data_IF_156534763347
#
_entry.id   IF_156534763347
#
_cell.length_a   1.000
_cell.length_b   1.000
_cell.length_c   1.000
_cell.angle_alpha   90.00
_cell.angle_beta   90.00
_cell.angle_gamma   90.00
#
_symmetry.space_group_name_H-M   'P 1'
#
loop_
_entity.id
_entity.type
_entity.pdbx_description
1 polymer ?
#
# COMPACT_ATOMS: atom_id res chain seq x y z
N UNK A 1 7.87 -66.23 -15.11
CA UNK A 1 6.75 -66.26 -15.21
C UNK A 1 6.77 -67.23 -16.70
N UNK A 2 7.74 -67.14 -17.59
CA UNK A 2 7.92 -68.37 -18.35
C UNK A 2 7.28 -69.80 -18.03
N UNK A 3 8.19 -70.25 -17.16
CA UNK A 3 8.03 -71.60 -16.56
C UNK A 3 6.58 -71.55 -15.53
N UNK A 4 6.20 -70.55 -14.88
CA UNK A 4 4.77 -70.86 -14.52
C UNK A 4 3.32 -70.76 -15.62
N UNK A 5 3.85 -70.46 -16.92
CA UNK A 5 3.18 -70.42 -18.11
C UNK A 5 3.09 -71.90 -18.88
N UNK A 6 4.12 -72.63 -18.38
CA UNK A 6 4.21 -74.20 -19.25
C UNK A 6 3.58 -75.13 -17.91
N UNK A 7 3.49 -74.83 -16.84
CA UNK A 7 2.83 -75.88 -15.80
C UNK A 7 1.81 -76.49 -16.35
N UNK A 8 0.54 -76.33 -17.58
CA UNK A 8 -0.37 -76.89 -17.71
C UNK A 8 0.12 -77.70 -19.11
N UNK A 9 1.38 -78.19 -18.82
CA UNK A 9 1.69 -79.77 -19.99
C UNK A 9 2.71 -80.52 -19.23
N UNK A 10 2.45 -79.68 -18.24
CA UNK A 10 3.21 -80.89 -16.97
C UNK A 10 2.20 -82.07 -16.65
N UNK A 11 2.82 -83.24 -16.20
CA UNK A 11 2.08 -84.28 -15.70
C UNK A 11 1.75 -84.03 -14.42
N UNK A 12 0.45 -84.68 -14.14
CA UNK A 12 -0.45 -84.47 -12.66
C UNK A 12 0.23 -84.51 -11.41
N UNK A 13 1.14 -86.13 -11.40
CA UNK A 13 1.93 -86.42 -10.47
C UNK A 13 2.84 -85.49 -10.09
N UNK A 14 3.81 -84.72 -11.13
CA UNK A 14 4.93 -83.58 -11.21
C UNK A 14 4.54 -82.31 -10.63
N UNK A 15 3.37 -81.75 -11.24
CA UNK A 15 2.53 -80.81 -11.05
C UNK A 15 3.50 -79.98 -9.60
N UNK A 16 2.96 -80.24 -8.62
CA UNK A 16 3.21 -80.41 -7.09
C UNK A 16 4.56 -79.93 -6.56
N UNK A 17 5.79 -80.79 -7.13
CA UNK A 17 6.84 -80.51 -7.11
C UNK A 17 7.73 -79.62 -8.02
N UNK A 18 7.22 -79.62 -8.80
CA UNK A 18 7.85 -78.66 -9.58
C UNK A 18 7.13 -77.14 -9.05
N UNK A 19 6.20 -77.11 -8.63
CA UNK A 19 5.63 -75.81 -7.83
C UNK A 19 6.19 -75.09 -7.06
N UNK A 20 6.37 -76.36 -6.09
CA UNK A 20 7.57 -76.10 -4.83
C UNK A 20 8.58 -76.00 -4.73
N UNK A 21 9.50 -76.09 -6.26
CA UNK A 21 10.43 -75.74 -6.68
C UNK A 21 10.63 -74.32 -7.45
N UNK A 22 9.64 -74.27 -7.92
CA UNK A 22 9.48 -72.72 -8.79
C UNK A 22 9.80 -71.66 -7.47
N UNK A 23 8.19 -72.33 -6.64
CA UNK A 23 8.26 -70.93 -5.14
C UNK A 23 9.36 -70.42 -4.34
N UNK A 24 10.22 -72.04 -4.21
CA UNK A 24 11.59 -71.81 -3.67
C UNK A 24 12.81 -71.10 -4.59
N UNK A 25 12.89 -71.09 -5.45
CA UNK A 25 13.31 -70.63 -6.54
C UNK A 25 13.60 -68.98 -6.73
N UNK A 26 12.17 -68.71 -6.75
CA UNK A 26 11.24 -67.36 -6.50
C UNK A 26 11.50 -66.64 -5.60
N UNK A 27 12.10 -67.28 -4.32
CA UNK A 27 11.96 -66.55 -2.92
C UNK A 27 13.40 -66.39 -2.87
N UNK A 28 14.41 -67.36 -2.98
CA UNK A 28 15.61 -67.21 -3.68
C UNK A 28 16.25 -66.26 -4.32
N UNK A 29 15.34 -65.98 -5.29
CA UNK A 29 15.93 -64.58 -6.24
C UNK A 29 15.37 -63.24 -5.69
N UNK A 30 14.31 -63.32 -5.16
CA UNK A 30 13.35 -62.31 -4.25
C UNK A 30 14.72 -61.70 -3.08
N UNK A 31 14.84 -62.57 -2.51
CA UNK A 31 15.96 -62.57 -1.35
C UNK A 31 17.07 -61.73 -1.64
N UNK A 32 17.65 -62.47 -2.68
CA UNK A 32 18.92 -62.15 -2.98
C UNK A 32 19.03 -61.00 -3.93
N UNK A 33 17.79 -60.47 -4.45
CA UNK A 33 17.65 -59.30 -5.04
C UNK A 33 17.48 -57.96 -3.80
N UNK A 34 16.70 -58.25 -2.93
CA UNK A 34 16.40 -57.28 -1.57
C UNK A 34 17.84 -57.00 -0.98
N UNK A 35 18.71 -58.03 -1.30
CA UNK A 35 19.84 -57.91 -0.14
C UNK A 35 21.08 -57.08 -0.68
N UNK A 36 20.63 -57.16 -2.31
CA UNK A 36 21.75 -56.44 -3.11
C UNK A 36 20.92 -55.23 -3.37
N UNK A 37 20.39 -55.18 -3.49
CA UNK A 37 19.58 -53.21 -3.34
C UNK A 37 20.08 -53.05 -1.93
N UNK A 38 19.72 -53.34 -0.77
CA UNK A 38 20.17 -53.32 0.49
C UNK A 38 21.39 -52.68 0.25
N UNK A 39 22.30 -53.03 -0.14
CA UNK A 39 23.68 -52.96 -0.36
C UNK A 39 24.33 -52.30 -0.88
N UNK A 40 23.43 -51.98 -1.90
CA UNK A 40 23.65 -50.86 -3.11
C UNK A 40 23.55 -49.95 -2.30
N UNK A 41 22.42 -49.36 -2.05
CA UNK A 41 22.22 -48.25 -0.87
C UNK A 41 22.88 -47.54 0.16
N UNK A 42 23.69 -48.96 0.51
CA UNK A 42 24.16 -48.57 1.96
C UNK A 42 25.76 -48.36 1.08
N UNK A 43 26.10 -48.64 0.04
CA UNK A 43 27.44 -48.25 -0.32
C UNK A 43 27.45 -46.89 -0.78
N UNK A 44 25.65 -46.46 -1.68
CA UNK A 44 25.66 -45.14 -2.16
C UNK A 44 26.00 -44.12 -0.62
N UNK A 45 25.35 -44.19 -0.03
CA UNK A 45 25.46 -43.31 1.58
C UNK A 45 26.21 -43.47 2.15
N UNK A 46 27.11 -44.57 2.20
CA UNK A 46 29.04 -44.30 2.58
C UNK A 46 29.65 -43.91 1.82
N UNK A 47 29.59 -43.94 0.57
CA UNK A 47 30.18 -42.75 -0.44
C UNK A 47 30.11 -41.89 -0.22
N UNK A 48 28.54 -40.82 -0.26
CA UNK A 48 28.29 -39.88 0.03
C UNK A 48 28.32 -39.23 1.59
N UNK A 49 28.58 -40.48 2.54
CA UNK A 49 29.28 -39.56 3.81
C UNK A 49 30.94 -39.67 3.67
N UNK A 50 31.63 -40.59 3.19
CA UNK A 50 33.00 -40.45 2.73
C UNK A 50 33.22 -39.09 1.42
N UNK A 51 32.54 -38.21 1.06
CA UNK A 51 32.49 -37.46 0.42
C UNK A 51 33.19 -36.41 0.84
N UNK A 52 34.50 -35.40 0.16
CA UNK A 52 34.86 -34.38 0.84
C UNK A 52 33.98 -33.54 1.77
N UNK A 53 34.22 -33.38 3.16
CA UNK A 53 33.40 -32.41 4.23
C UNK A 53 33.03 -31.01 3.02
N UNK A 54 32.17 -30.03 3.24
CA UNK A 54 31.29 -28.84 3.04
C UNK A 54 32.72 -28.52 3.52
N UNK A 55 32.83 -27.43 3.02
CA UNK A 55 34.21 -26.50 4.30
C UNK A 55 33.43 -25.67 4.95
N UNK A 56 33.24 -25.80 5.99
CA UNK A 56 32.25 -24.59 6.92
C UNK A 56 33.37 -23.82 7.63
N UNK A 57 35.03 -23.61 6.94
CA UNK A 57 35.12 -22.40 7.44
C UNK A 57 34.75 -20.92 5.94
N UNK A 58 34.48 -21.81 5.03
CA UNK A 58 33.67 -20.89 3.94
C UNK A 58 33.00 -19.52 4.69
N UNK A 59 33.12 -18.75 4.21
CA UNK A 59 32.00 -17.46 4.73
C UNK A 59 31.07 -17.86 4.33
N UNK A 60 29.35 -18.03 4.81
CA UNK A 60 28.17 -18.02 4.83
C UNK A 60 28.03 -16.58 3.81
N UNK A 61 27.38 -17.32 3.00
CA UNK A 61 26.22 -16.02 2.67
C UNK A 61 25.43 -15.43 3.46
N UNK A 62 26.22 -14.15 4.11
CA UNK A 62 25.50 -13.22 4.84
C UNK A 62 23.75 -12.90 4.04
N UNK A 63 23.07 -14.18 5.41
CA UNK A 63 20.66 -13.90 4.47
C UNK A 63 21.21 -12.10 4.13
N UNK A 64 20.56 -11.73 2.81
CA UNK A 64 20.65 -10.67 2.30
C UNK A 64 20.06 -10.11 3.71
N UNK A 65 19.91 -8.66 3.92
CA UNK A 65 19.62 -8.01 4.81
C UNK A 65 18.07 -7.71 4.50
N UNK A 66 17.36 -8.12 5.30
CA UNK A 66 15.69 -8.38 5.51
C UNK A 66 15.85 -6.38 4.94
N UNK A 67 14.82 -6.25 3.54
CA UNK A 67 14.19 -5.19 2.69
C UNK A 67 13.73 -4.20 3.69
N UNK A 68 14.16 -2.87 3.25
CA UNK A 68 13.45 -2.00 4.25
C UNK A 68 12.09 -1.52 3.48
N UNK A 69 11.01 -0.64 4.42
CA UNK A 69 9.47 -0.58 3.56
C UNK A 69 10.29 0.87 3.22
N UNK A 70 10.03 0.90 1.52
CA UNK A 70 10.03 2.40 1.27
C UNK A 70 9.22 3.68 1.72
N UNK A 71 9.77 4.89 2.68
CA UNK A 71 9.59 5.86 3.32
C UNK A 71 8.04 6.23 2.91
N UNK A 72 7.70 6.62 1.42
CA UNK A 72 6.35 6.66 1.17
C UNK A 72 5.22 5.48 1.57
N UNK A 73 5.62 4.62 1.87
CA UNK A 73 4.45 3.11 2.23
C UNK A 73 4.84 3.34 3.51
N UNK A 74 6.03 3.72 4.28
CA UNK A 74 6.10 3.48 5.65
C UNK A 74 5.11 4.74 6.15
N UNK A 75 5.09 6.11 5.59
CA UNK A 75 4.00 7.32 5.87
C UNK A 75 2.48 7.05 5.64
N UNK A 76 2.49 6.35 4.38
CA UNK A 76 1.55 6.02 4.00
C UNK A 76 0.43 5.07 4.97
N UNK A 77 1.22 3.76 5.37
CA UNK A 77 0.52 3.00 6.27
C UNK A 77 0.19 3.62 7.90
N UNK A 78 1.27 4.47 8.42
CA UNK A 78 1.24 5.03 9.42
C UNK A 78 0.08 6.19 9.63
N UNK A 79 -0.22 6.79 8.22
CA UNK A 79 -1.48 7.61 8.40
C UNK A 79 -2.90 7.17 8.39
N UNK A 80 -2.72 5.73 7.30
CA UNK A 80 -4.24 4.97 7.45
C UNK A 80 -4.07 4.23 9.04
N UNK A 81 -3.21 4.42 9.31
CA UNK A 81 -3.33 3.34 11.20
C UNK A 81 -4.02 4.24 11.61
N UNK A 82 -3.36 5.83 11.93
CA UNK A 82 -4.13 6.84 12.50
C UNK A 82 -5.62 6.91 12.51
N UNK A 83 -5.73 7.08 11.09
CA UNK A 83 -6.99 7.58 10.76
C UNK A 83 -8.30 6.29 10.70
N UNK A 84 -7.67 5.21 10.58
CA UNK A 84 -8.37 3.76 11.06
C UNK A 84 -8.90 4.03 12.40
N UNK A 85 -7.58 4.17 13.43
CA UNK A 85 -7.72 4.46 14.69
C UNK A 85 -9.06 5.58 15.44
N UNK A 86 -9.29 6.32 14.22
CA UNK A 86 -10.27 6.94 14.52
C UNK A 86 -11.27 6.92 14.03
N UNK A 87 -11.92 5.49 13.35
CA UNK A 87 -12.87 5.45 12.83
C UNK A 87 -13.53 5.10 11.42
N UNK A 88 -12.51 5.74 10.82
CA UNK A 88 -12.47 5.90 9.05
C UNK A 88 -11.99 4.66 8.81
N UNK A 89 -13.00 4.12 7.79
CA UNK A 89 -12.50 2.75 6.47
C UNK A 89 -11.41 2.89 5.41
N UNK A 90 -10.99 2.02 5.08
CA UNK A 90 -10.25 2.27 3.97
C UNK A 90 -11.06 2.05 2.65
N UNK A 91 -11.41 3.04 1.62
CA UNK A 91 -12.27 2.69 0.54
C UNK A 91 -11.05 2.79 -0.69
N UNK A 92 -10.97 1.74 -1.91
CA UNK A 92 -10.05 2.10 -2.53
C UNK A 92 -10.80 2.24 -4.19
N UNK A 93 -10.42 2.78 -5.15
CA UNK A 93 -11.03 3.12 -6.64
C UNK A 93 -9.58 3.46 -7.58
N UNK A 94 -10.37 3.48 -8.91
CA UNK A 94 -9.75 3.31 -10.13
C UNK A 94 -8.33 4.20 -10.00
N UNK A 95 -7.64 4.07 -10.95
CA UNK A 95 -6.41 5.49 -11.16
C UNK A 95 -6.85 5.69 -12.44
N UNK A 96 -7.20 5.53 -13.26
CA UNK A 96 -7.82 5.44 -14.69
C UNK A 96 -9.21 6.08 -14.31
N UNK A 97 -9.72 7.52 -14.13
CA UNK A 97 -10.82 7.91 -14.13
C UNK A 97 -12.05 8.33 -15.06
N UNK A 98 -13.04 8.95 -14.78
CA UNK A 98 -14.09 9.65 -16.02
C UNK A 98 -14.15 11.19 -15.59
N UNK A 99 -14.03 11.87 -16.20
CA UNK A 99 -13.75 13.35 -16.11
C UNK A 99 -14.86 13.77 -15.26
N UNK A 100 -16.41 13.42 -15.23
CA UNK A 100 -17.10 13.38 -14.55
C UNK A 100 -17.11 13.40 -13.40
N UNK A 101 -15.90 11.84 -12.64
CA UNK A 101 -16.14 11.68 -11.01
C UNK A 101 -14.98 12.65 -10.72
N UNK A 102 -14.01 12.73 -11.79
CA UNK A 102 -12.59 13.90 -11.17
C UNK A 102 -12.68 15.31 -11.13
N UNK A 103 -13.91 16.08 -11.49
CA UNK A 103 -13.60 17.76 -11.86
C UNK A 103 -15.32 17.55 -11.58
N UNK A 104 -16.33 17.53 -12.61
CA UNK A 104 -17.70 17.61 -13.02
C UNK A 104 -18.38 17.37 -11.53
N UNK A 105 -18.54 16.34 -10.90
CA UNK A 105 -19.51 16.19 -9.70
C UNK A 105 -18.97 16.60 -8.68
N UNK A 106 -17.60 17.46 -8.24
CA UNK A 106 -16.69 17.94 -7.29
C UNK A 106 -17.21 19.60 -7.72
N UNK A 107 -17.46 19.58 -8.64
CA UNK A 107 -17.72 21.23 -8.59
C UNK A 107 -17.39 22.03 -9.45
N UNK A 108 -16.19 21.65 -10.22
CA UNK A 108 -15.23 21.84 -11.38
C UNK A 108 -16.00 22.67 -12.01
N UNK A 109 -15.48 24.34 -12.28
CA UNK A 109 -16.21 25.01 -13.89
C UNK A 109 -15.73 24.38 -14.85
N UNK A 110 -16.20 23.93 -16.35
CA UNK A 110 -15.90 23.44 -17.21
C UNK A 110 -14.67 24.24 -18.34
N UNK A 111 -14.06 25.73 -17.21
CA UNK A 111 -13.11 26.11 -17.94
C UNK A 111 -12.10 26.00 -16.89
N UNK A 112 -11.83 25.68 -16.46
CA UNK A 112 -11.04 25.69 -14.58
C UNK A 112 -9.65 25.05 -15.77
N UNK A 113 -8.85 25.79 -15.23
CA UNK A 113 -7.23 25.41 -15.07
C UNK A 113 -7.46 24.10 -14.82
N UNK A 114 -7.00 23.30 -14.46
CA UNK A 114 -7.19 22.02 -14.05
C UNK A 114 -7.82 21.06 -14.92
N UNK A 115 -8.57 21.42 -15.15
CA UNK A 115 -9.56 20.72 -16.49
C UNK A 115 -8.54 20.46 -17.97
N UNK A 116 -7.86 21.67 -17.82
CA UNK A 116 -7.03 21.54 -19.18
C UNK A 116 -6.11 20.61 -19.41
N UNK A 117 -5.89 19.89 -20.67
CA UNK A 117 -5.16 18.86 -21.42
C UNK A 117 -3.97 19.26 -21.11
N UNK A 118 -3.17 20.39 -20.62
CA UNK A 118 -1.70 20.89 -20.52
C UNK A 118 -1.46 20.50 -18.98
N UNK A 119 -2.57 20.14 -17.90
CA UNK A 119 -2.31 19.93 -16.21
C UNK A 119 -2.41 18.79 -16.22
N UNK A 120 -3.52 17.94 -16.72
CA UNK A 120 -3.97 16.59 -16.34
C UNK A 120 -3.20 15.51 -17.77
N UNK A 121 -3.00 14.06 -17.45
CA UNK A 121 -2.93 12.87 -18.54
C UNK A 121 -4.37 11.69 -18.89
N UNK A 122 -4.43 12.36 -20.24
CA UNK A 122 -5.67 12.02 -20.66
C UNK A 122 -5.45 10.57 -22.02
N UNK A 123 -5.91 9.78 -21.85
CA UNK A 123 -5.80 8.66 -22.66
C UNK A 123 -6.92 9.00 -23.50
N UNK A 124 -6.80 8.25 -25.07
CA UNK A 124 -6.94 8.61 -26.29
C UNK A 124 -8.19 8.42 -26.50
N UNK A 125 -9.32 7.69 -25.32
CA UNK A 125 -10.62 7.21 -25.77
C UNK A 125 -11.68 8.08 -24.40
N UNK A 126 -10.67 9.38 -23.63
CA UNK A 126 -11.15 10.11 -23.12
C UNK A 126 -11.83 10.01 -21.93
N UNK A 127 -10.28 8.94 -20.92
CA UNK A 127 -10.59 9.25 -19.62
C UNK A 127 -9.37 10.31 -19.36
N UNK A 128 -8.79 10.17 -18.05
CA UNK A 128 -7.61 10.39 -17.59
C UNK A 128 -7.01 9.72 -16.55
N UNK A 129 -6.28 10.13 -16.15
CA UNK A 129 -5.53 9.53 -14.95
C UNK A 129 -5.58 10.49 -13.83
N UNK A 130 -6.29 10.00 -12.55
CA UNK A 130 -6.55 11.09 -11.98
C UNK A 130 -5.74 12.02 -11.08
N UNK A 131 -5.97 13.28 -10.84
CA UNK A 131 -5.46 14.43 -10.53
C UNK A 131 -5.38 14.68 -8.93
N UNK A 132 -6.43 14.15 -8.57
CA UNK A 132 -6.25 13.87 -6.76
C UNK A 132 -7.70 12.61 -6.42
N UNK A 133 -7.28 12.68 -4.98
CA UNK A 133 -8.06 11.07 -4.35
C UNK A 133 -9.17 11.39 -4.19
N UNK A 134 -9.83 13.14 -3.82
CA UNK A 134 -11.34 13.35 -4.20
C UNK A 134 -12.42 12.52 -5.11
N UNK A 135 -12.04 12.09 -5.93
CA UNK A 135 -12.62 11.45 -6.95
C UNK A 135 -13.29 10.38 -6.37
N UNK A 136 -12.86 9.17 -5.39
CA UNK A 136 -13.48 8.41 -4.49
C UNK A 136 -14.33 8.83 -3.40
N UNK A 137 -14.52 10.18 -3.14
CA UNK A 137 -15.70 10.64 -2.43
C UNK A 137 -16.81 10.32 -2.81
N UNK A 138 -16.50 11.09 -4.39
CA UNK A 138 -17.91 10.62 -5.59
C UNK A 138 -18.27 9.00 -6.06
N UNK A 139 -17.67 8.45 -5.81
CA UNK A 139 -17.64 7.08 -5.92
C UNK A 139 -18.58 6.40 -4.39
N UNK A 140 -17.68 6.75 -3.45
CA UNK A 140 -18.23 6.33 -2.12
C UNK A 140 -19.73 6.83 -1.97
N UNK A 141 -20.20 8.13 -2.02
CA UNK A 141 -21.48 9.02 -2.27
C UNK A 141 -22.24 8.24 -2.97
N UNK A 142 -22.03 8.17 -4.22
CA UNK A 142 -22.48 6.77 -5.14
C UNK A 142 -23.04 5.75 -5.02
N UNK A 143 -22.29 4.86 -4.23
CA UNK A 143 -22.55 3.11 -3.99
C UNK A 143 -22.71 3.34 -2.09
N UNK A 144 -22.86 3.95 -1.68
CA UNK A 144 -23.32 4.10 0.00
C UNK A 144 -23.98 5.02 0.10
N UNK A 145 -24.94 5.04 1.13
CA UNK A 145 -25.44 5.81 1.77
C UNK A 145 -25.55 5.92 3.09
N UNK A 146 -25.07 7.33 3.56
CA UNK A 146 -24.97 7.99 4.74
C UNK A 146 -25.77 7.58 5.72
N UNK A 147 -24.60 7.48 7.48
CA UNK A 147 -23.64 8.07 7.68
C UNK A 147 -22.45 7.16 7.18
N UNK A 148 -21.30 8.06 6.68
CA UNK A 148 -20.11 7.19 6.60
C UNK A 148 -18.34 7.98 6.89
N UNK A 149 -17.75 7.17 6.67
CA UNK A 149 -16.56 7.91 6.97
C UNK A 149 -15.16 6.59 6.66
N UNK A 150 -14.39 7.22 5.38
CA UNK A 150 -13.77 6.97 4.56
C UNK A 150 -12.22 7.54 4.44
N UNK A 151 -11.29 6.55 4.36
CA UNK A 151 -10.35 7.34 3.70
C UNK A 151 -9.68 6.52 2.78
N UNK A 152 -9.20 7.41 1.11
CA UNK A 152 -8.90 6.72 0.24
C UNK A 152 -6.92 7.23 -0.27
N UNK A 153 -6.29 6.24 0.14
CA UNK A 153 -4.86 6.32 -0.31
C UNK A 153 -4.91 6.08 -1.49
N UNK A 154 -3.96 6.48 -2.58
CA UNK A 154 -3.58 6.39 -3.85
C UNK A 154 -3.00 6.94 -4.66
N UNK A 155 -2.28 6.26 -5.64
CA UNK A 155 -1.46 7.22 -6.78
C UNK A 155 -1.93 8.14 -7.70
N UNK A 156 -1.88 9.63 -7.86
CA UNK A 156 -2.39 10.65 -8.52
C UNK A 156 -1.75 11.46 -9.60
N UNK A 157 -1.48 11.86 -10.33
CA UNK A 157 -1.21 12.42 -11.85
C UNK A 157 -1.25 13.91 -12.08
N UNK A 158 0.13 14.62 -12.08
CA UNK A 158 -0.35 15.61 -12.78
C UNK A 158 1.06 16.05 -13.67
N UNK A 159 0.66 17.22 -14.70
CA UNK A 159 1.99 17.01 -15.61
C UNK A 159 3.10 17.83 -15.47
N UNK A 160 3.19 18.32 -14.21
CA UNK A 160 4.19 18.89 -13.32
C UNK A 160 5.13 18.68 -13.33
N UNK A 161 6.67 18.75 -13.46
CA UNK A 161 7.66 17.91 -13.60
C UNK A 161 8.91 19.13 -12.80
N UNK A 162 9.33 19.34 -11.46
CA UNK A 162 9.84 20.47 -11.00
C UNK A 162 10.66 19.62 -9.95
N UNK A 163 11.64 20.78 -9.40
CA UNK A 163 12.65 20.22 -8.15
C UNK A 163 11.86 19.75 -6.96
N UNK A 164 10.25 20.52 -7.42
CA UNK A 164 9.00 20.15 -5.92
C UNK A 164 8.07 19.46 -6.29
N UNK A 165 8.36 18.93 -7.82
CA UNK A 165 6.48 18.56 -8.30
C UNK A 165 7.14 17.09 -8.73
N UNK A 166 6.92 16.02 -8.86
CA UNK A 166 6.86 14.56 -9.43
C UNK A 166 5.01 14.78 -10.22
N UNK A 167 5.31 14.03 -12.00
CA UNK A 167 4.17 13.97 -12.30
C UNK A 167 3.50 12.61 -11.76
N UNK A 168 4.02 11.79 -10.80
CA UNK A 168 2.79 11.05 -10.19
C UNK A 168 3.47 11.17 -8.62
N UNK A 169 2.48 10.77 -7.80
CA UNK A 169 3.07 11.36 -5.93
C UNK A 169 1.60 10.60 -5.42
N UNK A 170 1.56 10.52 -4.06
CA UNK A 170 0.75 10.01 -3.66
C UNK A 170 0.09 10.79 -2.76
N UNK A 171 -1.50 10.50 -2.35
CA UNK A 171 -2.33 11.26 -2.02
C UNK A 171 -3.15 10.46 -0.88
N UNK A 172 -3.56 11.04 0.34
CA UNK A 172 -4.83 10.46 0.97
C UNK A 172 -5.89 11.28 1.13
N UNK A 173 -6.87 10.78 0.79
CA UNK A 173 -8.07 11.60 1.01
C UNK A 173 -8.74 10.86 2.18
N UNK A 174 -9.31 12.10 3.23
CA UNK A 174 -10.16 11.68 3.88
C UNK A 174 -11.33 12.11 4.22
N UNK A 175 -12.72 11.70 4.49
CA UNK A 175 -13.96 12.67 4.19
C UNK A 175 -14.78 11.63 5.12
N UNK A 176 -15.83 12.70 5.77
CA UNK A 176 -16.68 12.27 6.69
C UNK A 176 -18.40 12.32 6.03
N UNK A 177 -19.14 12.07 6.19
CA UNK A 177 -20.96 12.47 6.19
C UNK A 177 -21.92 11.83 7.20
N UNK A 178 -21.93 12.79 7.61
CA UNK A 178 -23.11 12.38 8.90
C UNK A 178 -24.20 13.80 8.88
N UNK A 179 -25.25 13.58 9.93
CA UNK A 179 -26.10 14.94 10.29
C UNK A 179 -25.05 15.50 11.49
N UNK A 180 -25.59 16.97 10.59
CA UNK A 180 -24.76 18.24 11.82
C UNK A 180 -23.05 18.45 11.78
N UNK A 181 -22.36 17.56 10.93
CA UNK A 181 -20.97 17.91 10.77
C UNK A 181 -20.56 19.19 10.69
N UNK A 182 -19.82 19.63 11.13
CA UNK A 182 -19.51 20.98 11.68
C UNK A 182 -17.82 21.34 11.81
N UNK A 183 -17.24 22.64 11.33
CA UNK A 183 -15.68 22.88 10.90
C UNK A 183 -14.97 22.84 12.29
N UNK A 184 -15.68 22.33 13.33
CA UNK A 184 -15.71 22.09 14.88
C UNK A 184 -15.14 20.32 15.18
N UNK A 185 -15.51 19.73 14.62
CA UNK A 185 -15.52 18.51 14.32
C UNK A 185 -14.03 18.05 13.44
N UNK A 186 -14.19 18.46 11.79
CA UNK A 186 -13.34 18.59 11.09
C UNK A 186 -11.48 18.97 11.75
N UNK A 187 -11.94 20.44 13.02
CA UNK A 187 -10.63 20.94 13.23
C UNK A 187 -10.65 19.57 14.60
N UNK A 188 -11.10 18.88 15.09
CA UNK A 188 -11.04 17.77 16.54
C UNK A 188 -10.06 16.79 15.77
N UNK A 189 -11.17 16.15 14.13
CA UNK A 189 -9.84 15.42 13.74
C UNK A 189 -8.16 15.69 13.21
N UNK A 190 -8.67 16.74 12.26
CA UNK A 190 -7.23 17.38 12.72
C UNK A 190 -6.47 17.64 13.56
N UNK A 191 -6.65 17.92 14.68
CA UNK A 191 -5.88 18.50 16.19
C UNK A 191 -5.21 16.63 16.98
N UNK A 192 -6.24 15.96 16.60
CA UNK A 192 -6.12 14.68 17.12
C UNK A 192 -5.19 13.92 16.35
N UNK A 193 -5.11 14.26 14.88
CA UNK A 193 -4.32 13.34 13.92
C UNK A 193 -2.95 13.77 14.07
N UNK A 194 -2.88 14.86 13.93
CA UNK A 194 -1.47 16.31 13.92
C UNK A 194 -0.64 15.44 15.37
N UNK A 195 -1.31 15.45 16.57
CA UNK A 195 -0.87 14.83 18.14
C UNK A 195 -0.33 13.59 17.56
N UNK A 196 -1.01 12.48 17.27
CA UNK A 196 -0.80 10.85 17.03
C UNK A 196 0.16 11.11 16.08
N UNK A 197 -0.08 11.27 15.19
CA UNK A 197 1.33 11.32 14.17
C UNK A 197 2.57 12.37 14.05
N UNK A 198 2.36 13.52 14.68
CA UNK A 198 3.38 14.23 14.57
C UNK A 198 4.28 14.52 16.15
N UNK A 199 3.53 13.94 17.43
CA UNK A 199 3.72 13.48 18.28
C UNK A 199 2.93 15.03 18.94
N UNK A 200 2.93 14.46 20.62
CA UNK A 200 1.65 15.32 21.67
C UNK A 200 2.29 16.74 21.71
N UNK A 201 1.52 17.29 21.97
CA UNK A 201 1.63 18.84 21.56
C UNK A 201 1.65 19.51 20.32
N UNK A 202 1.44 18.83 19.26
CA UNK A 202 1.80 19.52 18.01
C UNK A 202 0.35 20.36 17.50
N UNK A 203 0.35 21.55 17.63
CA UNK A 203 -0.41 22.91 17.09
C UNK A 203 -0.90 22.70 15.25
N UNK A 204 -2.06 22.85 15.74
CA UNK A 204 -2.52 22.48 14.50
C UNK A 204 -3.37 24.39 13.69
N UNK A 205 -3.04 25.14 12.78
CA UNK A 205 -3.76 26.11 12.40
C UNK A 205 -4.21 25.95 10.62
N UNK A 206 -5.87 26.55 10.61
CA UNK A 206 -6.31 26.45 9.57
C UNK A 206 -6.35 27.85 8.37
N UNK A 207 -5.84 27.99 7.68
CA UNK A 207 -6.16 29.40 7.07
C UNK A 207 -7.02 28.75 6.08
N UNK A 208 -7.57 30.22 5.62
CA UNK A 208 -9.18 30.43 4.68
C UNK A 208 -8.13 30.19 2.84
N UNK A 209 -8.60 28.86 2.32
CA UNK A 209 -8.44 28.78 1.29
C UNK A 209 -9.54 28.40 0.05
N UNK A 210 -9.63 28.52 -1.06
CA UNK A 210 -10.45 27.64 -1.59
C UNK A 210 -10.19 26.76 -2.57
N UNK A 211 -11.44 25.74 -2.47
CA UNK A 211 -11.42 24.70 -3.55
C UNK A 211 -12.93 24.55 -3.83
N UNK A 212 -12.74 24.00 -5.20
CA UNK A 212 -14.77 24.11 -5.79
C UNK A 212 -15.19 23.28 -4.93
N UNK A 213 -15.01 21.83 -4.33
CA UNK A 213 -15.48 20.84 -3.34
C UNK A 213 -15.80 21.03 -2.42
N UNK A 214 -14.99 22.30 -1.65
CA UNK A 214 -15.51 22.34 0.08
C UNK A 214 -15.38 23.89 0.05
N UNK A 215 -16.81 24.52 1.36
CA UNK A 215 -17.12 25.36 1.44
C UNK A 215 -17.69 25.48 2.79
N UNK A 216 -17.05 25.94 3.83
CA UNK A 216 -15.21 27.12 4.01
C UNK A 216 -14.44 25.96 3.98
N UNK A 217 -13.54 26.75 2.87
CA UNK A 217 -12.54 25.90 2.62
C UNK A 217 -11.54 26.17 3.21
N UNK A 218 -10.13 25.48 3.70
CA UNK A 218 -8.81 26.14 4.47
C UNK A 218 -7.72 25.13 4.26
N UNK A 219 -6.66 25.32 4.12
CA UNK A 219 -4.99 24.72 4.43
C UNK A 219 -4.76 25.00 5.59
N UNK A 220 -4.14 23.47 6.08
CA UNK A 220 -3.72 23.21 7.64
C UNK A 220 -2.18 22.95 7.45
N UNK A 221 -1.82 23.83 8.69
CA UNK A 221 -0.52 24.03 8.96
C UNK A 221 -0.15 23.23 10.09
N UNK A 222 0.57 22.24 10.49
CA UNK A 222 0.97 22.43 11.43
C UNK A 222 2.26 22.82 12.13
N UNK A 223 2.87 23.08 13.55
CA UNK A 223 4.02 23.74 13.65
C UNK A 223 4.86 22.44 13.35
N UNK A 224 6.06 23.66 12.79
CA UNK A 224 7.23 22.69 12.66
C UNK A 224 8.03 21.68 13.34
N UNK A 225 8.51 20.40 13.65
CA UNK A 225 9.08 19.79 14.29
C UNK A 225 10.52 19.92 14.64
N UNK A 226 10.58 20.38 13.44
CA UNK A 226 12.41 20.56 13.25
C UNK A 226 13.14 21.82 14.53
N UNK A 227 12.22 23.23 14.27
CA UNK A 227 12.75 23.93 15.26
C UNK A 227 12.18 24.02 16.56
N UNK A 228 11.08 23.00 16.93
CA UNK A 228 10.67 23.50 18.56
C UNK A 228 11.71 23.60 19.80
N UNK A 229 11.69 24.25 20.21
CA UNK A 229 12.05 24.26 21.32
C UNK A 229 11.74 23.94 22.67
N UNK A 230 12.13 23.57 24.25
CA UNK A 230 12.05 22.83 25.32
C UNK A 230 10.83 23.78 25.78
N UNK A 231 10.58 25.42 25.89
CA UNK A 231 9.52 26.04 25.77
C UNK A 231 8.31 25.70 25.14
N UNK A 232 7.88 24.63 23.92
CA UNK A 232 7.49 24.62 23.29
C UNK A 232 7.17 25.82 22.27
N UNK A 233 8.08 26.66 21.70
CA UNK A 233 7.81 27.80 20.77
C UNK A 233 8.86 27.26 19.56
N UNK A 234 8.85 27.99 18.65
CA UNK A 234 9.42 27.14 17.42
C UNK A 234 9.86 28.73 17.25
N UNK A 235 11.36 28.39 16.64
CA UNK A 235 12.32 29.21 16.45
C UNK A 235 12.12 29.96 15.31
N UNK A 236 11.81 28.80 14.01
CA UNK A 236 11.99 28.88 13.00
C UNK A 236 13.56 28.62 12.17
N UNK A 237 13.11 27.76 10.95
CA UNK A 237 14.37 27.46 10.53
C UNK A 237 14.33 26.95 8.87
N UNK A 238 15.14 26.84 8.26
CA UNK A 238 15.10 26.26 6.99
C UNK A 238 14.13 25.83 5.83
N UNK A 239 13.72 24.58 7.19
CA UNK A 239 12.44 23.83 6.31
C UNK A 239 11.19 24.45 6.47
N UNK A 240 10.89 25.21 7.57
CA UNK A 240 9.72 26.11 7.59
C UNK A 240 9.91 27.23 7.03
N UNK A 241 10.88 27.64 6.32
CA UNK A 241 11.16 29.00 5.97
C UNK A 241 11.34 30.01 6.56
N UNK A 242 11.47 30.00 8.09
CA UNK A 242 11.50 30.67 9.29
C UNK A 242 9.93 30.99 10.39
N UNK A 243 9.01 30.32 9.25
CA UNK A 243 7.62 30.89 10.20
C UNK A 243 7.01 30.11 10.97
N UNK A 244 7.92 28.97 11.51
CA UNK A 244 6.96 28.12 12.85
C UNK A 244 6.50 27.19 11.85
N UNK A 245 5.52 27.01 10.83
CA UNK A 245 4.72 26.63 10.60
C UNK A 245 4.72 25.90 9.36
N UNK A 246 4.31 24.27 9.06
CA UNK A 246 4.01 24.04 7.44
C UNK A 246 3.06 23.23 7.05
N UNK A 247 2.90 23.69 6.10
CA UNK A 247 1.66 23.29 5.51
C UNK A 247 1.40 22.15 4.96
N UNK A 248 0.74 21.16 5.24
CA UNK A 248 0.49 19.81 5.29
C UNK A 248 -0.45 19.20 4.20
N UNK A 249 -1.62 19.39 4.11
CA UNK A 249 -3.07 19.21 4.10
C UNK A 249 -4.19 20.51 3.30
N UNK A 250 -5.13 20.51 2.43
CA UNK A 250 -6.30 20.90 2.16
C UNK A 250 -7.03 20.34 2.84
N UNK A 251 -8.43 21.10 3.44
CA UNK A 251 -9.22 21.03 3.62
C UNK A 251 -10.38 21.54 3.76
N UNK A 252 -11.70 21.19 4.10
CA UNK A 252 -13.05 21.98 4.42
C UNK A 252 -14.15 21.66 4.86
N UNK A 253 -15.54 21.86 4.99
CA UNK A 253 -16.91 21.04 4.35
C UNK A 253 -17.02 21.00 3.52
N UNK A 254 -17.69 19.78 3.03
CA UNK A 254 -18.24 19.26 1.73
C UNK A 254 -19.03 19.88 1.39
N UNK A 255 -18.93 21.08 -0.01
CA UNK A 255 -19.54 22.12 -0.72
C UNK A 255 -20.90 21.66 -1.26
N UNK A 256 -22.59 21.38 -1.32
CA UNK A 256 -23.31 20.86 -1.13
C UNK A 256 -23.70 20.40 -2.84
N UNK A 257 -23.00 21.22 -3.74
CA UNK A 257 -23.00 20.75 -4.95
C UNK A 257 -22.37 18.89 -4.99
N UNK A 258 -21.46 19.10 -4.42
CA UNK A 258 -21.15 17.54 -4.43
C UNK A 258 -22.36 16.33 -3.77
N UNK A 259 -22.65 16.94 -2.85
CA UNK A 259 -23.90 15.86 -2.33
C UNK A 259 -24.99 15.72 -3.59
N UNK A 260 -25.61 16.91 -3.95
CA UNK A 260 -26.42 16.69 -5.02
C UNK A 260 -25.82 16.29 -6.53
N UNK A 261 -24.86 16.44 -6.15
CA UNK A 261 -24.48 15.28 -7.53
C UNK A 261 -24.25 13.74 -7.38
N UNK A 262 -23.79 13.47 -6.44
CA UNK A 262 -24.41 12.09 -6.06
C UNK A 262 -25.60 11.99 -5.34
N UNK A 263 -26.59 12.67 -5.51
CA UNK A 263 -27.61 12.40 -5.20
C UNK A 263 -28.29 12.24 -3.97
N UNK A 264 -27.72 12.94 -3.03
CA UNK A 264 -27.44 13.15 -1.55
C UNK A 264 -27.87 14.37 -1.13
N UNK A 265 -28.74 14.63 0.23
CA UNK A 265 -30.05 15.65 0.18
C UNK A 265 -29.18 16.70 0.74
N UNK A 266 -28.73 17.97 0.99
CA UNK A 266 -27.72 18.15 0.97
C UNK A 266 -28.12 19.58 2.54
N UNK A 267 -29.43 19.09 2.71
CA UNK A 267 -30.31 19.48 3.89
C UNK A 267 -30.07 18.96 5.07
N UNK A 268 -30.22 17.56 4.88
CA UNK A 268 -29.82 17.05 5.74
C UNK A 268 -28.25 16.24 6.19
N UNK A 269 -27.99 16.26 5.20
CA UNK A 269 -26.15 15.25 5.35
C UNK A 269 -25.46 16.63 4.94
N UNK A 270 -24.35 16.49 5.86
CA UNK A 270 -23.12 17.39 6.36
C UNK A 270 -22.27 16.77 6.02
N UNK A 271 -20.88 17.11 6.00
CA UNK A 271 -19.48 16.23 5.70
C UNK A 271 -18.19 17.13 5.70
N UNK A 272 -17.35 16.71 5.64
CA UNK A 272 -15.83 17.54 5.64
C UNK A 272 -15.35 16.25 5.39
N UNK A 273 -14.26 17.09 4.33
CA UNK A 273 -13.05 16.38 3.63
C UNK A 273 -11.25 16.76 3.98
N UNK A 274 -10.59 16.62 4.11
CA UNK A 274 -9.37 16.79 3.60
C UNK A 274 -8.32 16.06 2.91
N UNK A 275 -7.41 16.59 2.07
CA UNK A 275 -6.32 15.44 1.09
C UNK A 275 -5.13 16.00 1.40
N UNK A 276 -3.88 14.90 1.81
CA UNK A 276 -2.92 15.71 2.18
C UNK A 276 -1.94 14.30 1.41
N UNK A 277 -0.89 15.26 0.77
CA UNK A 277 0.31 14.47 -0.34
C UNK A 277 1.26 13.96 0.70
N UNK A 278 1.18 12.10 0.47
CA UNK A 278 2.18 11.78 1.47
C UNK A 278 3.31 11.76 1.31
N UNK A 279 4.08 12.51 0.10
CA UNK A 279 5.52 12.51 0.10
C UNK A 279 5.53 14.22 0.58
N UNK A 280 4.87 14.80 1.30
CA UNK A 280 4.78 16.24 1.63
C UNK A 280 5.31 16.25 3.05
N UNK A 281 4.15 14.87 3.86
CA UNK A 281 4.31 14.53 5.09
C UNK A 281 5.43 13.76 5.12
N UNK A 282 6.51 12.79 4.04
CA UNK A 282 7.24 12.00 4.75
C UNK A 282 8.50 13.30 4.75
N UNK A 283 8.59 13.95 3.58
CA UNK A 283 9.59 14.86 3.79
C UNK A 283 9.45 15.83 4.86
N UNK A 284 8.30 16.21 5.76
CA UNK A 284 8.53 17.09 6.85
C UNK A 284 8.72 16.04 8.22
N UNK A 285 7.91 14.28 8.05
CA UNK A 285 8.78 13.88 8.95
C UNK A 285 10.16 13.30 8.88
N UNK A 286 11.05 12.86 7.98
CA UNK A 286 11.96 12.86 7.74
C UNK A 286 13.24 13.85 7.70
N UNK A 287 12.67 14.79 7.29
CA UNK A 287 13.57 15.84 7.24
C UNK A 287 14.38 15.66 5.85
N UNK A 288 13.69 15.21 4.82
CA UNK A 288 14.08 15.05 3.18
C UNK A 288 14.19 16.09 2.54
N UNK A 289 15.26 16.50 2.21
CA UNK A 289 15.88 17.71 1.32
C UNK A 289 15.01 17.81 0.03
N UNK A 290 14.84 16.85 -1.04
CA UNK A 290 14.38 16.46 -2.44
C UNK A 290 13.45 15.74 -2.12
N UNK A 291 12.49 16.10 -2.98
CA UNK A 291 11.40 14.91 -3.61
C UNK A 291 11.85 14.14 -4.33
N UNK A 292 12.30 14.14 -5.08
CA UNK A 292 13.44 13.37 -5.88
C UNK A 292 14.57 12.14 -5.92
N UNK A 293 14.78 12.75 -4.17
CA UNK A 293 15.23 10.91 -3.56
C UNK A 293 14.41 10.20 -2.81
N UNK A 294 12.64 10.46 -3.08
CA UNK A 294 12.17 9.38 -3.10
C UNK A 294 11.22 8.75 -4.11
N UNK A 295 12.13 8.74 -5.36
CA UNK A 295 11.96 8.32 -6.72
C UNK A 295 13.18 7.46 -7.46
N UNK A 296 14.03 8.35 -6.98
CA UNK A 296 15.67 8.30 -7.51
C UNK A 296 15.87 6.52 -7.28
N UNK A 297 15.07 5.68 -6.28
CA UNK A 297 15.50 4.65 -6.08
C UNK A 297 17.07 4.18 -5.60
N UNK A 298 17.46 4.84 -4.78
CA UNK A 298 19.00 4.75 -4.53
C UNK A 298 19.22 3.52 -3.05
N UNK A 299 19.39 3.08 -3.54
CA UNK A 299 19.71 1.92 -1.90
C UNK A 299 20.04 2.53 -1.00
N UNK A 300 21.21 3.54 -1.03
CA UNK A 300 21.88 4.13 0.20
C UNK A 300 21.15 5.02 1.01
N UNK A 301 19.68 5.65 0.10
CA UNK A 301 19.12 6.61 0.75
C UNK A 301 18.06 5.68 1.50
N UNK A 302 17.37 4.38 0.40
CA UNK A 302 16.54 3.26 1.28
C UNK A 302 17.25 2.91 2.19
N UNK A 303 18.42 2.55 2.69
CA UNK A 303 18.86 1.73 3.72
C UNK A 303 18.38 2.78 4.99
N UNK A 304 18.42 3.84 5.09
CA UNK A 304 17.99 5.11 6.02
C UNK A 304 16.85 5.20 6.86
N UNK A 305 15.98 3.91 6.52
CA UNK A 305 14.92 4.39 6.95
C UNK A 305 14.17 3.40 7.54
#
# INVERSE_FOLDING_TARGET
TGILKQMGSVPADARKSIGELVDSVKQEVEGAFADRLKALARAERDADLNAAPFDLTLPARAPAPPGHPHPISRVRDEIVDVLVSLGFAVHDGPEVEREENNFGKLGFPPDHPATDMQDSFWTTDGLLLRTHTSNIQIRAMTTHAPPMAFIAPGATYRRDDDATHSPMFHQIECFLVDEHVTMAHLRGVLAEFAERFFGSGTPVRLRPSYFPFVEPGAEVDVGCPFCRRADGTRAGCSVCKKTGWIEILGCGLIHPVVFESCGIDPEKWTGFAFGMGVERVAIVKYGIPDIRLLFENDPRFLAQG
#
